data_IF_876317378777
#
_entry.id   IF_876317378777
#
_cell.length_a   1.000
_cell.length_b   1.000
_cell.length_c   1.000
_cell.angle_alpha   90.00
_cell.angle_beta   90.00
_cell.angle_gamma   90.00
#
_symmetry.space_group_name_H-M   'P 1'
#
loop_
_entity.id
_entity.type
_entity.pdbx_description
1 polymer ?
#
# COMPACT_ATOMS: atom_id res chain seq x y z
N UNK A 1 -41.05 10.59 -37.06
CA UNK A 1 -40.82 11.44 -35.59
C UNK A 1 -40.06 10.55 -35.35
N UNK A 2 -38.43 11.05 -34.80
CA UNK A 2 -37.19 10.24 -34.38
C UNK A 2 -37.45 10.53 -32.33
N UNK A 3 -37.63 9.67 -31.79
CA UNK A 3 -37.85 9.79 -30.24
C UNK A 3 -36.51 9.60 -29.48
N UNK A 4 -35.23 9.63 -30.47
CA UNK A 4 -34.02 9.25 -29.60
C UNK A 4 -33.28 10.83 -29.37
N UNK A 5 -34.41 11.55 -28.45
CA UNK A 5 -33.70 12.93 -27.96
C UNK A 5 -33.85 13.14 -26.40
N UNK A 6 -34.06 12.30 -25.62
CA UNK A 6 -33.82 13.06 -24.56
C UNK A 6 -33.22 12.28 -23.40
N UNK A 7 -32.38 11.64 -23.51
CA UNK A 7 -31.58 11.42 -22.30
C UNK A 7 -30.30 12.97 -22.75
N UNK A 8 -30.14 13.94 -21.83
CA UNK A 8 -28.88 14.48 -21.76
C UNK A 8 -27.38 13.63 -21.29
N UNK A 9 -26.85 13.46 -22.35
CA UNK A 9 -25.68 12.84 -21.84
C UNK A 9 -24.86 13.86 -21.27
N UNK A 10 -25.22 13.93 -19.76
CA UNK A 10 -24.40 14.27 -18.83
C UNK A 10 -22.42 13.68 -18.98
N UNK A 11 -21.78 15.00 -19.62
CA UNK A 11 -20.47 14.83 -19.66
C UNK A 11 -19.86 14.59 -18.04
N UNK A 12 -19.72 13.57 -17.98
CA UNK A 12 -18.54 12.70 -17.14
C UNK A 12 -17.65 13.71 -16.61
N UNK A 13 -17.28 14.57 -16.52
CA UNK A 13 -15.78 15.39 -16.12
C UNK A 13 -14.58 14.25 -15.40
N UNK A 14 -13.94 13.60 -15.85
CA UNK A 14 -12.89 12.99 -15.68
C UNK A 14 -12.10 13.69 -15.07
N UNK A 15 -11.30 13.53 -13.80
CA UNK A 15 -10.25 13.90 -12.97
C UNK A 15 -10.12 13.06 -12.43
N UNK A 16 -8.31 13.23 -12.93
CA UNK A 16 -7.28 12.14 -13.10
C UNK A 16 -6.16 12.58 -11.86
N UNK A 17 -6.37 11.39 -11.07
CA UNK A 17 -5.58 11.79 -9.40
C UNK A 17 -4.32 11.27 -9.62
N UNK A 18 -3.20 12.43 -9.12
CA UNK A 18 -2.12 12.30 -9.35
C UNK A 18 -1.86 11.30 -8.71
N UNK A 19 -0.35 11.57 -8.35
CA UNK A 19 0.61 10.49 -7.12
C UNK A 19 0.59 11.40 -5.73
N UNK A 20 0.64 10.66 -4.61
CA UNK A 20 1.01 11.72 -3.55
C UNK A 20 2.31 12.14 -3.66
N UNK A 21 3.04 13.13 -2.98
CA UNK A 21 3.86 13.06 -2.35
C UNK A 21 4.48 12.27 -1.64
N UNK A 22 6.03 12.06 -1.28
CA UNK A 22 6.60 11.17 -0.40
C UNK A 22 6.32 11.33 0.77
N UNK A 23 6.19 13.09 1.39
CA UNK A 23 5.65 13.29 2.24
C UNK A 23 4.70 13.29 3.04
N UNK A 24 3.16 13.35 2.21
CA UNK A 24 1.89 13.03 2.20
C UNK A 24 2.10 11.29 2.37
N UNK A 25 2.37 10.45 1.76
CA UNK A 25 2.71 9.35 1.25
C UNK A 25 3.12 8.52 3.32
N UNK A 26 4.19 9.19 3.72
CA UNK A 26 4.46 9.28 4.93
C UNK A 26 3.80 9.32 5.87
N UNK A 27 3.06 10.28 5.61
CA UNK A 27 1.46 10.78 6.62
C UNK A 27 0.64 9.21 6.91
N UNK A 28 0.59 8.71 5.99
CA UNK A 28 -0.47 7.55 5.62
C UNK A 28 -0.06 6.36 6.23
N UNK A 29 1.53 6.23 6.00
CA UNK A 29 1.99 5.15 6.49
C UNK A 29 2.21 5.31 8.10
N UNK A 30 2.81 6.70 8.54
CA UNK A 30 2.87 6.85 10.25
C UNK A 30 1.56 6.83 10.44
N UNK A 31 0.70 7.28 10.16
CA UNK A 31 -0.87 6.91 11.08
C UNK A 31 -0.90 5.67 11.18
N UNK A 32 -0.49 4.44 10.52
CA UNK A 32 -0.99 3.12 10.75
C UNK A 32 0.25 2.43 11.23
N UNK A 33 1.39 3.02 11.28
CA UNK A 33 2.71 2.03 11.58
C UNK A 33 2.83 2.30 12.72
N UNK A 34 2.48 3.42 13.32
CA UNK A 34 3.11 4.13 14.70
C UNK A 34 1.58 4.77 15.31
N UNK A 35 0.62 4.17 16.07
CA UNK A 35 -0.41 4.17 17.05
C UNK A 35 0.12 4.98 18.35
N UNK A 36 -1.02 6.38 18.52
CA UNK A 36 -0.39 7.10 20.11
C UNK A 36 0.10 6.05 21.10
N UNK A 37 -0.02 5.61 21.16
CA UNK A 37 0.15 4.02 22.66
C UNK A 37 1.05 3.32 22.94
N UNK A 38 2.13 3.69 21.82
CA UNK A 38 3.24 3.12 21.80
C UNK A 38 4.93 3.75 20.95
N UNK A 39 5.09 4.41 22.67
CA UNK A 39 6.56 4.68 22.68
C UNK A 39 7.53 3.62 22.86
N UNK A 40 8.64 3.78 21.85
CA UNK A 40 9.25 2.64 22.09
C UNK A 40 10.75 2.79 21.71
N UNK A 41 11.49 3.18 22.22
CA UNK A 41 13.13 3.44 22.56
C UNK A 41 13.98 3.33 21.07
N UNK A 42 13.40 2.34 20.12
CA UNK A 42 13.71 2.42 18.62
C UNK A 42 12.76 3.56 17.43
N UNK A 43 11.81 4.11 18.21
CA UNK A 43 10.79 5.12 17.23
C UNK A 43 11.55 5.84 16.35
N UNK A 44 12.59 6.36 16.48
CA UNK A 44 13.28 7.38 15.67
C UNK A 44 14.07 6.86 14.31
N UNK A 45 14.32 5.34 15.30
CA UNK A 45 15.35 4.69 13.52
C UNK A 45 14.03 3.84 12.69
N UNK A 46 13.37 3.93 13.40
CA UNK A 46 12.27 2.86 12.74
C UNK A 46 11.79 4.13 11.92
N UNK A 47 11.42 5.28 12.01
CA UNK A 47 10.92 6.23 11.30
C UNK A 47 11.64 6.48 10.15
N UNK A 48 12.83 6.70 10.28
CA UNK A 48 14.45 7.07 9.26
C UNK A 48 14.09 5.72 8.27
N UNK A 49 13.55 4.74 8.51
CA UNK A 49 13.83 3.41 8.26
C UNK A 49 12.44 3.41 7.19
N UNK A 50 11.23 3.41 7.67
CA UNK A 50 10.06 3.92 7.23
C UNK A 50 9.60 5.03 6.06
N UNK A 51 10.44 6.02 6.54
CA UNK A 51 10.81 7.11 5.14
C UNK A 51 11.27 6.13 4.08
N UNK A 52 12.30 5.43 4.33
CA UNK A 52 13.25 5.06 2.79
C UNK A 52 12.03 4.09 2.43
N UNK A 53 11.39 3.29 3.25
CA UNK A 53 10.33 2.08 2.99
C UNK A 53 9.11 3.11 2.10
N UNK A 54 8.85 4.29 2.05
CA UNK A 54 7.66 4.94 1.64
C UNK A 54 8.26 5.80 0.58
N UNK A 55 8.98 6.32 0.14
CA UNK A 55 10.17 5.87 -0.91
C UNK A 55 9.93 4.90 -2.23
N UNK A 56 10.02 3.78 -1.57
CA UNK A 56 9.85 2.72 -2.78
C UNK A 56 7.96 2.64 -2.95
N UNK A 57 7.15 3.09 -2.37
CA UNK A 57 5.98 3.27 -2.36
C UNK A 57 5.64 4.50 -3.37
N UNK A 58 6.56 4.94 -4.53
CA UNK A 58 6.10 5.34 -5.55
C UNK A 58 5.06 6.82 -5.55
N UNK A 59 4.84 6.99 -4.20
CA UNK A 59 3.69 7.99 -4.14
C UNK A 59 2.36 7.07 -4.02
N UNK A 60 2.38 5.86 -4.04
CA UNK A 60 0.87 4.85 -3.71
C UNK A 60 0.51 4.77 -3.07
N UNK A 61 -0.92 5.84 -2.58
CA UNK A 61 -1.27 5.73 -0.79
C UNK A 61 -1.87 4.32 -0.29
N UNK A 62 -2.11 3.45 -1.03
CA UNK A 62 -2.62 2.00 -1.33
C UNK A 62 -1.18 1.54 -0.76
N UNK A 63 -0.14 1.59 -1.73
CA UNK A 63 1.22 0.71 -1.02
C UNK A 63 1.54 1.29 0.57
N UNK A 64 1.42 2.60 0.66
CA UNK A 64 2.02 2.96 1.98
C UNK A 64 1.10 2.81 3.22
N UNK A 65 0.13 2.85 3.18
CA UNK A 65 -1.44 2.00 3.74
C UNK A 65 -0.87 0.51 4.12
N UNK A 66 -0.37 0.05 3.05
CA UNK A 66 -1.02 -1.65 3.37
C UNK A 66 0.96 -2.01 4.11
N UNK A 67 1.91 -1.23 3.77
CA UNK A 67 2.50 -1.49 4.23
C UNK A 67 3.16 -1.34 5.95
N UNK A 68 2.27 -0.16 6.02
CA UNK A 68 2.14 0.92 7.32
C UNK A 68 1.32 -0.04 8.46
N UNK A 69 0.06 -0.78 7.97
CA UNK A 69 -0.48 -2.05 8.76
C UNK A 69 0.33 -2.90 8.71
N UNK A 70 0.67 -3.83 7.77
CA UNK A 70 1.89 -4.84 8.43
C UNK A 70 2.67 -4.29 9.11
N UNK A 71 3.40 -3.33 9.50
CA UNK A 71 4.57 -3.21 10.24
C UNK A 71 4.26 -2.30 11.49
N UNK A 72 3.05 -2.01 11.57
CA UNK A 72 2.48 -1.67 13.12
C UNK A 72 2.72 -2.69 14.19
N UNK A 73 2.44 -3.64 14.42
CA UNK A 73 2.89 -4.63 15.09
C UNK A 73 4.50 -4.88 15.34
N UNK A 74 5.48 -4.50 14.19
CA UNK A 74 7.02 -4.90 14.32
C UNK A 74 7.57 -4.12 15.36
N UNK A 75 8.19 -4.70 16.31
CA UNK A 75 9.47 -3.44 17.22
C UNK A 75 10.78 -3.44 16.68
N UNK A 76 11.01 -4.47 16.01
CA UNK A 76 12.21 -5.05 15.62
C UNK A 76 12.46 -3.92 14.56
N UNK A 77 14.19 -3.92 14.84
CA UNK A 77 14.56 -2.91 13.70
C UNK A 77 14.35 -3.75 12.33
N UNK A 78 15.00 -4.87 12.73
CA UNK A 78 15.51 -6.21 11.43
C UNK A 78 14.01 -6.49 11.05
N UNK A 79 13.01 -6.46 11.36
CA UNK A 79 11.71 -6.68 10.77
C UNK A 79 11.18 -5.52 9.41
N UNK A 80 11.87 -4.10 9.75
CA UNK A 80 11.62 -3.37 8.71
C UNK A 80 12.91 -3.34 8.03
N UNK A 81 13.93 -3.40 8.40
CA UNK A 81 15.13 -3.67 7.07
C UNK A 81 15.04 -4.75 6.09
N UNK A 82 14.51 -6.09 7.06
CA UNK A 82 14.17 -7.09 5.94
C UNK A 82 12.89 -6.90 4.35
N UNK A 83 11.99 -5.80 4.94
CA UNK A 83 11.49 -5.24 4.13
C UNK A 83 12.01 -4.18 3.49
N UNK A 84 12.55 -3.16 3.83
CA UNK A 84 13.20 -2.02 2.82
C UNK A 84 14.13 -2.79 1.95
N UNK A 85 15.24 -3.81 2.05
CA UNK A 85 15.93 -4.80 1.43
C UNK A 85 15.17 -6.05 1.06
N UNK A 86 13.95 -5.82 1.02
CA UNK A 86 13.10 -7.17 0.41
C UNK A 86 13.57 -7.25 -0.95
N UNK A 87 13.95 -8.99 -1.93
CA UNK A 87 14.57 -8.82 -3.19
C UNK A 87 13.36 -8.40 -4.45
N UNK A 88 11.91 -8.55 -3.37
CA UNK A 88 10.94 -8.13 -4.12
C UNK A 88 10.59 -6.73 -4.95
N UNK A 89 11.52 -5.64 -4.53
CA UNK A 89 11.33 -4.41 -5.09
C UNK A 89 11.68 -4.23 -6.34
N UNK A 90 12.84 -5.26 -6.51
CA UNK A 90 13.40 -5.44 -7.73
C UNK A 90 12.95 -6.71 -8.33
N UNK A 91 12.36 -7.30 -8.34
CA UNK A 91 11.04 -8.50 -9.36
C UNK A 91 11.06 -7.56 -10.53
N UNK A 92 11.06 -8.09 -11.80
CA UNK A 92 10.71 -7.49 -12.77
C UNK A 92 9.12 -7.48 -12.88
N UNK A 93 8.64 -6.60 -14.13
CA UNK A 93 7.19 -6.84 -14.51
C UNK A 93 6.67 -8.09 -14.84
N UNK A 94 7.27 -8.60 -15.65
CA UNK A 94 7.17 -9.85 -16.52
C UNK A 94 6.59 -10.68 -15.75
N UNK A 95 7.54 -10.95 -14.16
CA UNK A 95 7.40 -12.34 -13.03
C UNK A 95 6.12 -11.63 -12.45
N UNK A 96 5.80 -10.16 -12.29
CA UNK A 96 4.47 -10.23 -11.44
C UNK A 96 3.88 -8.61 -11.94
N UNK A 97 2.95 -8.49 -12.06
CA UNK A 97 2.07 -7.09 -12.73
C UNK A 97 1.61 -6.14 -11.43
N UNK A 98 2.12 -6.95 -9.85
CA UNK A 98 1.57 -6.64 -8.82
C UNK A 98 2.53 -5.42 -8.27
N UNK A 99 2.35 -4.26 -7.82
CA UNK A 99 2.67 -3.47 -7.06
C UNK A 99 3.58 -3.87 -5.78
N UNK A 100 5.12 -3.89 -5.71
CA UNK A 100 5.78 -5.13 -5.55
C UNK A 100 5.61 -4.61 -3.68
N UNK A 101 5.09 -3.66 -3.28
CA UNK A 101 4.49 -3.09 -1.58
C UNK A 101 3.45 -4.62 -1.44
N UNK A 102 2.73 -4.45 -1.96
CA UNK A 102 1.47 -4.52 -2.40
C UNK A 102 1.93 -6.49 -2.19
N UNK A 103 2.85 -6.99 -2.83
CA UNK A 103 3.39 -8.29 -2.48
C UNK A 103 4.07 -8.67 -1.36
N UNK A 104 4.99 -7.82 -0.79
CA UNK A 104 5.76 -7.80 0.04
C UNK A 104 4.56 -7.89 1.40
N UNK A 105 3.52 -6.78 1.55
CA UNK A 105 2.62 -7.37 2.40
C UNK A 105 1.43 -8.55 2.52
N UNK A 106 1.36 -9.12 0.90
CA UNK A 106 1.21 -10.54 1.00
C UNK A 106 1.60 -11.69 1.27
N UNK A 107 3.15 -11.88 1.75
CA UNK A 107 4.06 -12.67 1.86
C UNK A 107 4.39 -12.62 3.20
N UNK A 108 3.95 -11.34 4.08
CA UNK A 108 3.79 -11.51 5.13
C UNK A 108 2.80 -11.71 5.94
N UNK A 109 1.42 -12.03 5.48
CA UNK A 109 0.80 -12.19 5.72
C UNK A 109 0.46 -13.93 6.54
N UNK A 110 0.25 -13.84 7.24
CA UNK A 110 0.17 -15.27 8.28
C UNK A 110 -0.53 -16.46 7.00
N UNK A 111 -0.75 -17.73 7.29
CA UNK A 111 -0.98 -18.52 6.18
C UNK A 111 -2.56 -18.95 6.16
N UNK A 112 -3.06 -18.64 7.42
CA UNK A 112 -4.61 -18.67 7.29
C UNK A 112 -5.53 -17.38 6.57
N UNK A 113 -4.56 -16.43 6.99
CA UNK A 113 -4.86 -14.74 5.94
C UNK A 113 -4.63 -15.00 4.75
N UNK A 114 -3.39 -15.20 4.06
CA UNK A 114 -3.60 -15.84 2.93
C UNK A 114 -4.51 -16.41 2.20
N UNK A 115 -5.28 -17.17 2.72
CA UNK A 115 -6.17 -18.45 2.63
C UNK A 115 -7.73 -17.44 2.24
N UNK A 116 -7.69 -16.58 2.93
CA UNK A 116 -8.82 -15.92 3.46
C UNK A 116 -9.00 -14.79 2.59
N UNK A 117 -7.54 -14.13 1.90
CA UNK A 117 -7.40 -13.34 0.88
C UNK A 117 -7.66 -13.57 -0.29
N UNK A 118 -7.30 -14.72 -0.75
CA UNK A 118 -7.76 -15.33 -1.89
C UNK A 118 -9.28 -16.02 -2.11
N UNK A 119 -9.75 -16.17 -1.25
CA UNK A 119 -11.27 -16.63 -1.01
C UNK A 119 -12.17 -14.96 -1.58
N UNK A 120 -11.39 -14.02 -1.66
CA UNK A 120 -11.84 -12.57 -1.99
C UNK A 120 -11.98 -12.40 -3.90
N UNK A 121 -11.04 -13.68 -4.21
CA UNK A 121 -10.72 -13.53 -5.77
C UNK A 121 -12.25 -14.27 -6.36
N UNK A 122 -12.53 -14.35 -5.77
CA UNK A 122 -13.88 -15.47 -6.25
C UNK A 122 -15.52 -14.72 -6.20
N UNK A 123 -15.46 -13.68 -6.29
CA UNK A 123 -16.37 -12.28 -6.55
C UNK A 123 -16.06 -11.62 -7.84
N UNK A 124 -16.74 -11.16 -8.84
CA UNK A 124 -16.66 -10.51 -9.67
C UNK A 124 -15.97 -9.36 -9.23
N UNK A 125 -14.95 -8.47 -10.19
CA UNK A 125 -14.82 -7.22 -9.81
C UNK A 125 -15.63 -6.11 -10.03
N UNK A 126 -15.50 -5.52 -9.06
CA UNK A 126 -16.60 -4.17 -9.08
C UNK A 126 -16.28 -3.37 -10.37
#
# INVERSE_FOLDING_TARGET
QSVAAVVPFNVVKVYHLNQLSNEDCWLVFANLAFPLSEDSENRGTLEKIGKEIVKKCNGLPLAAQSLGGMLRRKHALRDWINVLESDIWELPESQCKIIPALRISYNHLPPHLKRCFVYCSLYPKD
#
